data_IF_255557022734
#
_entry.id   IF_255557022734
#
_cell.length_a   1.000
_cell.length_b   1.000
_cell.length_c   1.000
_cell.angle_alpha   90.00
_cell.angle_beta   90.00
_cell.angle_gamma   90.00
#
_symmetry.space_group_name_H-M   'P 1'
#
loop_
_entity.id
_entity.type
_entity.pdbx_description
1 polymer ?
#
# COMPACT_ATOMS: atom_id res chain seq x y z
N UNK A 1 38.28 72.16 8.72
CA UNK A 1 36.88 72.55 8.68
C UNK A 1 36.27 71.73 8.70
N UNK A 2 35.20 70.68 9.58
CA UNK A 2 34.82 69.43 9.41
C UNK A 2 33.19 69.52 9.66
N UNK A 3 32.06 69.74 9.21
CA UNK A 3 30.76 70.03 8.77
C UNK A 3 30.28 68.67 9.36
N UNK A 4 30.04 68.69 10.66
CA UNK A 4 29.05 67.78 11.06
C UNK A 4 27.18 67.68 10.76
N UNK A 5 26.97 66.91 9.74
CA UNK A 5 25.86 66.99 9.24
C UNK A 5 24.64 66.41 10.66
N UNK A 6 23.83 67.04 11.17
CA UNK A 6 22.53 66.17 11.51
C UNK A 6 22.05 65.35 11.96
N UNK A 7 22.15 64.47 12.55
CA UNK A 7 21.39 63.11 12.17
C UNK A 7 19.69 63.58 12.48
N UNK A 8 18.98 63.35 11.34
CA UNK A 8 17.56 63.21 11.71
C UNK A 8 16.88 62.23 13.09
N UNK A 9 16.34 62.66 14.12
CA UNK A 9 16.04 62.01 14.56
C UNK A 9 14.28 61.00 13.94
N UNK A 10 14.61 59.60 13.68
CA UNK A 10 13.53 58.47 13.14
C UNK A 10 12.90 59.00 14.26
N UNK A 11 11.25 59.49 14.57
CA UNK A 11 10.54 59.05 15.50
C UNK A 11 9.75 58.02 15.07
N UNK A 12 9.57 57.05 15.84
CA UNK A 12 9.46 55.68 15.91
C UNK A 12 7.95 55.89 16.63
N UNK A 13 6.69 55.81 15.04
CA UNK A 13 5.43 56.19 15.51
C UNK A 13 4.92 54.87 16.04
N UNK A 14 4.62 54.37 17.79
CA UNK A 14 4.34 53.58 18.13
C UNK A 14 2.67 53.55 17.30
N UNK A 15 2.76 52.72 16.51
CA UNK A 15 0.77 52.02 16.42
C UNK A 15 0.94 51.54 17.56
N UNK A 16 -0.70 51.90 18.07
CA UNK A 16 -1.33 51.28 19.13
C UNK A 16 -1.78 50.03 18.69
N UNK A 17 -1.79 49.01 19.67
CA UNK A 17 -2.43 47.81 19.50
C UNK A 17 -3.69 47.93 19.09
N UNK A 18 -3.88 47.99 17.98
CA UNK A 18 -5.60 47.23 17.37
C UNK A 18 -5.87 46.11 18.11
N UNK A 19 -6.43 45.36 19.40
CA UNK A 19 -7.23 44.41 19.70
C UNK A 19 -8.21 43.93 18.54
N UNK A 20 -8.15 42.71 18.61
CA UNK A 20 -9.01 41.43 17.48
C UNK A 20 -10.64 41.94 17.71
N UNK A 21 -11.33 42.46 16.92
CA UNK A 21 -12.76 42.89 16.80
C UNK A 21 -13.80 41.40 17.37
N UNK A 22 -14.62 41.14 17.93
CA UNK A 22 -15.24 39.92 18.47
C UNK A 22 -15.61 39.48 16.90
N UNK A 23 -16.25 40.06 15.97
CA UNK A 23 -16.48 39.72 14.72
C UNK A 23 -15.18 38.73 13.91
N UNK A 24 -14.35 39.71 14.15
CA UNK A 24 -12.52 38.81 13.20
C UNK A 24 -12.62 37.53 14.28
N UNK A 25 -12.99 37.28 15.28
CA UNK A 25 -12.39 36.34 16.38
C UNK A 25 -13.27 34.87 15.75
N UNK A 26 -14.71 35.28 15.34
CA UNK A 26 -15.98 34.88 14.93
C UNK A 26 -15.62 34.12 13.51
N UNK A 27 -14.99 34.76 12.39
CA UNK A 27 -14.74 34.54 11.24
C UNK A 27 -13.50 33.70 11.30
N UNK A 28 -12.09 34.00 12.04
CA UNK A 28 -11.43 33.38 12.09
C UNK A 28 -11.72 31.52 13.25
N UNK A 29 -12.30 31.45 13.96
CA UNK A 29 -12.82 30.42 14.34
C UNK A 29 -13.66 29.34 13.33
N UNK A 30 -14.44 30.17 12.85
CA UNK A 30 -15.41 29.41 11.08
C UNK A 30 -14.24 28.89 10.44
N UNK A 31 -13.29 29.48 10.55
CA UNK A 31 -12.42 29.25 9.07
C UNK A 31 -11.29 28.00 9.84
N UNK A 32 -11.26 28.60 10.72
CA UNK A 32 -10.42 27.01 11.82
C UNK A 32 -11.15 25.72 12.18
N UNK A 33 -12.59 26.01 12.09
CA UNK A 33 -13.23 24.80 11.86
C UNK A 33 -13.65 24.25 11.02
N UNK A 34 -13.76 24.36 9.82
CA UNK A 34 -13.97 24.29 8.62
C UNK A 34 -12.89 23.66 7.71
N UNK A 35 -11.27 24.24 8.28
CA UNK A 35 -10.29 23.62 8.07
C UNK A 35 -9.74 21.94 9.04
N UNK A 36 -10.17 22.07 10.15
CA UNK A 36 -10.07 21.02 10.80
C UNK A 36 -10.95 19.80 10.59
N UNK A 37 -12.50 19.68 9.81
CA UNK A 37 -13.02 18.83 9.22
C UNK A 37 -12.41 18.41 7.88
N UNK A 38 -12.17 19.51 7.10
CA UNK A 38 -11.25 19.36 6.00
C UNK A 38 -10.25 18.25 5.99
N UNK A 39 -9.19 18.71 6.97
CA UNK A 39 -8.13 17.76 7.23
C UNK A 39 -8.31 16.18 7.97
N UNK A 40 -9.53 16.31 8.86
CA UNK A 40 -9.77 14.64 9.16
C UNK A 40 -10.08 14.09 8.07
N UNK A 41 -10.87 14.95 7.42
CA UNK A 41 -11.75 13.85 5.97
C UNK A 41 -10.78 13.36 5.21
N UNK A 42 -9.57 14.51 4.79
CA UNK A 42 -8.06 14.12 3.84
C UNK A 42 -7.54 12.85 4.13
N UNK A 43 -7.59 12.98 5.57
CA UNK A 43 -6.27 12.33 6.47
C UNK A 43 -6.83 10.71 6.30
N UNK A 44 -8.06 10.64 6.65
CA UNK A 44 -9.23 9.51 6.32
C UNK A 44 -8.75 8.60 5.61
N UNK A 45 -8.51 9.26 4.14
CA UNK A 45 -8.72 9.01 2.63
C UNK A 45 -7.23 8.81 2.49
N UNK A 46 -6.00 9.46 2.82
CA UNK A 46 -4.89 9.10 2.59
C UNK A 46 -4.12 7.68 3.38
N UNK A 47 -5.37 7.26 4.67
CA UNK A 47 -5.17 6.10 5.47
C UNK A 47 -5.43 5.03 4.79
N UNK A 48 -6.48 5.51 3.86
CA UNK A 48 -7.15 4.44 3.24
C UNK A 48 -6.54 3.58 1.89
N UNK A 49 -5.85 4.81 1.18
CA UNK A 49 -5.37 4.85 -0.25
C UNK A 49 -3.26 3.88 0.46
N UNK A 50 -3.06 4.34 1.36
CA UNK A 50 -1.89 4.02 1.95
C UNK A 50 -2.02 2.18 2.35
N UNK A 51 -3.28 1.88 2.99
CA UNK A 51 -3.42 0.63 3.05
C UNK A 51 -4.03 0.03 1.74
N UNK A 52 -4.84 -0.06 1.05
CA UNK A 52 -4.54 -0.55 -0.51
C UNK A 52 -3.48 -0.59 -0.98
N UNK A 53 -2.30 0.44 -1.31
CA UNK A 53 -1.05 0.02 -2.16
C UNK A 53 -0.57 -0.91 -0.95
N UNK A 54 -0.63 -0.59 0.27
CA UNK A 54 0.09 -2.11 1.21
C UNK A 54 0.02 -3.48 0.46
N UNK A 55 -1.34 -3.57 0.46
CA UNK A 55 -1.64 -4.63 0.52
C UNK A 55 -1.62 -5.55 -1.12
N UNK A 56 -1.64 -4.34 -1.97
CA UNK A 56 -1.08 -4.56 -3.63
C UNK A 56 0.35 -5.13 -3.43
N UNK A 57 0.88 -4.24 -2.74
CA UNK A 57 2.27 -4.52 -2.59
C UNK A 57 2.94 -5.96 -2.49
N UNK A 58 2.02 -6.60 -0.93
CA UNK A 58 2.18 -7.48 -0.44
C UNK A 58 1.62 -8.73 -1.37
N UNK A 59 0.83 -8.97 -2.39
CA UNK A 59 -0.45 -9.24 -3.22
C UNK A 59 0.85 -9.74 -4.45
N UNK A 60 1.38 -8.23 -4.99
CA UNK A 60 2.66 -8.27 -5.85
C UNK A 60 3.83 -8.99 -5.58
N UNK A 61 4.50 -9.24 -4.00
CA UNK A 61 5.80 -10.06 -3.34
C UNK A 61 5.34 -11.57 -3.57
N UNK A 62 4.36 -11.77 -3.05
CA UNK A 62 3.68 -13.22 -3.28
C UNK A 62 3.60 -14.00 -4.44
N UNK A 63 2.81 -12.67 -5.83
CA UNK A 63 3.02 -13.06 -7.23
C UNK A 63 4.40 -13.47 -7.57
N UNK A 64 5.47 -12.33 -7.44
CA UNK A 64 7.30 -12.61 -7.60
C UNK A 64 7.84 -13.69 -6.54
N UNK A 65 7.28 -14.06 -5.61
CA UNK A 65 7.81 -15.39 -4.91
C UNK A 65 7.51 -16.78 -5.49
N UNK A 66 5.87 -16.86 -5.89
CA UNK A 66 5.81 -17.99 -6.58
C UNK A 66 6.25 -17.94 -8.24
N UNK A 67 6.29 -17.21 -8.68
CA UNK A 67 7.00 -17.07 -10.17
C UNK A 67 8.67 -17.66 -9.76
N UNK A 68 9.79 -16.68 -8.94
CA UNK A 68 10.65 -17.12 -8.65
C UNK A 68 10.77 -18.47 -8.41
N UNK A 69 9.87 -19.38 -7.66
CA UNK A 69 9.95 -20.76 -7.59
C UNK A 69 9.77 -21.05 -8.58
N UNK A 70 8.74 -20.68 -9.40
CA UNK A 70 8.52 -21.73 -10.52
C UNK A 70 9.30 -21.18 -11.33
N UNK A 71 10.46 -20.17 -12.10
CA UNK A 71 11.86 -20.11 -12.57
C UNK A 71 13.28 -20.74 -11.83
N UNK A 72 13.30 -21.03 -10.51
CA UNK A 72 14.06 -21.61 -10.12
C UNK A 72 14.04 -23.13 -9.67
N UNK A 73 12.99 -23.78 -9.82
CA UNK A 73 12.71 -25.44 -9.76
C UNK A 73 13.89 -25.91 -11.19
N UNK A 74 14.37 -26.96 -10.69
CA UNK A 74 15.05 -27.67 -11.34
C UNK A 74 14.30 -28.49 -12.13
N UNK A 75 14.62 -28.37 -13.78
CA UNK A 75 13.88 -29.15 -14.67
C UNK A 75 14.39 -29.57 -16.01
N UNK A 76 13.95 -30.77 -16.05
CA UNK A 76 14.58 -31.58 -17.77
C UNK A 76 13.39 -32.19 -18.46
N UNK A 77 12.93 -32.14 -19.12
CA UNK A 77 12.33 -33.44 -20.20
C UNK A 77 12.59 -34.91 -19.58
N UNK A 78 13.86 -35.09 -19.63
CA UNK A 78 14.15 -36.60 -19.33
C UNK A 78 13.85 -37.22 -17.40
N UNK A 79 13.83 -36.44 -16.75
CA UNK A 79 13.38 -36.35 -15.66
C UNK A 79 11.77 -35.99 -15.44
N UNK A 80 11.50 -36.91 -13.96
CA UNK A 80 10.47 -36.43 -13.21
C UNK A 80 9.88 -34.96 -13.49
N UNK A 81 9.12 -34.30 -14.25
CA UNK A 81 8.88 -33.31 -14.04
C UNK A 81 8.18 -32.48 -12.68
N UNK A 82 8.56 -31.57 -12.18
CA UNK A 82 8.06 -31.18 -10.82
C UNK A 82 7.02 -30.77 -10.51
N UNK A 83 6.14 -31.07 -9.29
CA UNK A 83 4.95 -30.70 -9.24
C UNK A 83 4.46 -29.27 -9.19
N UNK A 84 5.22 -28.11 -8.93
CA UNK A 84 5.10 -26.30 -9.15
C UNK A 84 5.63 -26.66 -10.80
N UNK A 85 5.95 -27.49 -11.76
CA UNK A 85 5.74 -27.19 -13.22
C UNK A 85 4.58 -27.83 -14.01
N UNK A 86 4.07 -28.83 -13.45
CA UNK A 86 3.14 -30.11 -13.93
C UNK A 86 1.54 -29.16 -14.17
N UNK A 87 1.46 -29.46 -15.69
CA UNK A 87 0.25 -28.47 -15.95
C UNK A 87 -0.78 -28.80 -15.42
N UNK A 88 -1.49 -27.45 -15.21
CA UNK A 88 -2.76 -27.77 -14.31
C UNK A 88 -2.99 -26.58 -13.56
N UNK A 89 -4.11 -26.45 -12.68
CA UNK A 89 -4.64 -25.31 -12.02
C UNK A 89 -4.31 -25.77 -10.76
N UNK A 90 -3.57 -25.16 -9.99
CA UNK A 90 -3.50 -25.59 -7.95
C UNK A 90 -3.83 -24.04 -7.33
N UNK A 91 -4.67 -24.58 -6.32
CA UNK A 91 -5.34 -23.35 -5.55
C UNK A 91 -4.64 -23.47 -4.46
N UNK A 92 -3.94 -22.38 -3.57
CA UNK A 92 -4.10 -21.93 -2.28
C UNK A 92 -4.65 -21.11 -1.61
N UNK A 93 -4.94 -21.60 -0.71
CA UNK A 93 -6.31 -20.66 0.05
C UNK A 93 -5.77 -20.33 1.51
N UNK A 94 -6.16 -19.36 1.98
CA UNK A 94 -5.65 -18.45 3.44
C UNK A 94 -4.17 -18.38 3.12
N UNK A 95 -3.93 -18.00 2.41
CA UNK A 95 -2.08 -17.07 2.29
C UNK A 95 -2.44 -15.75 3.27
N UNK A 96 -1.64 -15.84 4.28
CA UNK A 96 -1.40 -14.51 5.53
C UNK A 96 -1.13 -13.23 4.22
N UNK A 97 -1.54 -12.53 3.41
CA UNK A 97 -1.23 -11.26 2.86
C UNK A 97 -0.40 -10.22 4.09
N UNK A 98 -0.96 -10.46 5.13
CA UNK A 98 -0.57 -9.17 6.48
C UNK A 98 -1.35 -10.21 7.63
N UNK A 99 0.45 -10.36 8.15
CA UNK A 99 0.41 -10.86 9.59
C UNK A 99 1.20 -10.28 10.56
N UNK A 100 0.80 -8.69 10.76
CA UNK A 100 1.15 -7.83 11.66
C UNK A 100 0.88 -8.27 13.01
N UNK A 101 1.55 -9.26 13.83
CA UNK A 101 1.31 -9.18 15.35
C UNK A 101 0.76 -8.18 15.87
N UNK A 102 1.32 -7.02 16.13
CA UNK A 102 0.94 -5.79 16.50
C UNK A 102 -0.93 -5.65 15.98
N UNK A 103 -1.31 -5.90 15.57
CA UNK A 103 -2.69 -5.59 15.35
C UNK A 103 -3.90 -6.72 16.13
N UNK A 104 -2.91 -7.50 16.56
CA UNK A 104 -3.41 -8.99 17.19
C UNK A 104 -3.05 -9.06 18.58
N UNK A 105 -2.89 -8.06 19.15
CA UNK A 105 -2.12 -7.84 20.71
C UNK A 105 -3.18 -8.27 21.74
N UNK A 106 -3.19 -9.20 22.30
CA UNK A 106 -4.50 -9.45 23.27
C UNK A 106 -4.85 -8.32 24.31
N UNK A 107 -5.47 -7.74 24.20
CA UNK A 107 -5.68 -6.51 25.39
C UNK A 107 -6.47 -5.29 24.83
N UNK A 108 -6.57 -5.32 23.47
CA UNK A 108 -6.92 -3.92 22.81
C UNK A 108 -8.61 -4.15 22.79
N UNK A 109 -8.81 -2.67 23.04
CA UNK A 109 -10.67 -2.55 23.27
C UNK A 109 -11.60 -2.94 22.27
N UNK A 110 -12.63 -3.27 22.23
CA UNK A 110 -13.59 -3.80 21.71
C UNK A 110 -14.19 -2.88 20.44
N UNK A 111 -13.42 -1.50 20.47
CA UNK A 111 -13.04 -0.65 19.77
C UNK A 111 -11.92 -0.82 18.42
N UNK A 112 -11.09 -1.66 18.26
CA UNK A 112 -10.09 -1.93 17.44
C UNK A 112 -10.18 -3.30 17.02
N UNK A 113 -11.02 -3.99 17.50
CA UNK A 113 -11.26 -5.70 16.82
C UNK A 113 -11.37 -5.76 15.18
N UNK A 114 -12.12 -4.71 14.76
CA UNK A 114 -12.47 -4.46 13.05
C UNK A 114 -11.51 -3.63 12.28
N UNK A 115 -10.45 -3.51 12.90
CA UNK A 115 -9.29 -3.37 12.38
C UNK A 115 -8.65 -3.53 11.23
N UNK A 116 -8.47 -5.20 11.93
CA UNK A 116 -8.13 -6.59 11.26
C UNK A 116 -8.77 -7.51 10.37
N UNK A 117 -9.08 -6.84 9.32
CA UNK A 117 -9.97 -7.29 7.96
C UNK A 117 -8.71 -8.36 7.89
N UNK A 118 -8.62 -9.43 8.01
CA UNK A 118 -7.80 -10.55 7.27
C UNK A 118 -8.13 -10.35 6.18
N UNK A 119 -7.33 -10.38 5.12
CA UNK A 119 -7.32 -10.18 4.14
C UNK A 119 -6.44 -11.98 3.45
N UNK A 120 -7.99 -12.41 3.84
CA UNK A 120 -7.91 -14.34 3.20
C UNK A 120 -7.88 -14.20 1.69
N UNK A 121 -6.37 -14.31 1.33
CA UNK A 121 -6.00 -14.51 0.09
C UNK A 121 -6.91 -15.99 -0.85
N UNK A 122 -6.44 -15.59 -1.67
CA UNK A 122 -6.68 -16.88 -2.65
C UNK A 122 -5.32 -16.87 -4.04
N UNK A 123 -4.51 -17.78 -3.98
CA UNK A 123 -3.72 -17.10 -5.09
C UNK A 123 -3.81 -18.35 -5.89
N UNK A 124 -3.84 -18.72 -7.25
CA UNK A 124 -4.26 -19.49 -8.32
C UNK A 124 -2.83 -19.73 -9.38
N UNK A 125 -2.38 -20.51 -9.51
CA UNK A 125 -1.51 -21.27 -10.18
C UNK A 125 -2.02 -22.18 -11.10
N UNK A 126 -2.00 -21.51 -12.78
CA UNK A 126 -1.98 -22.06 -13.87
C UNK A 126 -0.89 -22.56 -14.70
N UNK A 127 -0.60 -23.48 -14.78
CA UNK A 127 0.36 -24.17 -15.83
C UNK A 127 0.12 -24.79 -17.23
N UNK A 128 -0.25 -24.32 -18.33
CA UNK A 128 0.05 -24.84 -19.55
C UNK A 128 1.42 -25.17 -20.06
N UNK A 129 1.08 -26.19 -20.40
CA UNK A 129 2.20 -26.49 -21.58
C UNK A 129 1.81 -26.34 -22.68
N UNK A 130 3.25 -25.57 -23.62
CA UNK A 130 3.10 -25.55 -24.82
C UNK A 130 3.86 -26.33 -25.67
N UNK A 131 4.78 -26.65 -25.36
CA UNK A 131 5.75 -27.95 -26.00
C UNK A 131 6.29 -28.50 -25.04
N UNK A 132 6.88 -29.56 -25.48
CA UNK A 132 7.75 -30.83 -24.17
C UNK A 132 8.78 -29.93 -23.87
N UNK A 133 9.21 -28.95 -23.97
CA UNK A 133 10.11 -28.20 -23.50
C UNK A 133 10.30 -26.65 -22.78
N UNK A 134 8.82 -26.15 -23.72
CA UNK A 134 8.28 -25.02 -22.89
C UNK A 134 6.84 -25.13 -22.05
N UNK A 135 6.98 -24.04 -21.09
CA UNK A 135 5.20 -24.34 -20.03
C UNK A 135 5.33 -22.75 -20.22
N UNK A 136 3.96 -22.52 -20.01
CA UNK A 136 3.85 -20.90 -19.24
C UNK A 136 2.99 -20.99 -18.07
N UNK A 137 3.50 -19.96 -17.10
CA UNK A 137 2.50 -20.33 -15.75
C UNK A 137 2.13 -19.02 -15.60
N UNK A 138 1.16 -19.08 -15.35
CA UNK A 138 -0.15 -17.66 -14.81
C UNK A 138 -0.42 -17.91 -13.51
N UNK A 139 0.29 -16.88 -12.62
CA UNK A 139 0.17 -16.85 -11.54
C UNK A 139 -0.73 -15.68 -11.01
N UNK A 140 -2.06 -15.62 -10.26
CA UNK A 140 -3.11 -14.94 -9.93
C UNK A 140 -3.52 -14.96 -8.54
N UNK A 141 -3.24 -13.79 -7.77
CA UNK A 141 -3.62 -13.52 -6.34
C UNK A 141 -4.72 -12.75 -6.21
N UNK A 142 -6.01 -13.40 -5.60
CA UNK A 142 -7.19 -12.63 -5.49
C UNK A 142 -7.40 -12.17 -3.93
N UNK A 143 -7.79 -11.02 -3.54
CA UNK A 143 -7.81 -10.76 -2.42
C UNK A 143 -9.41 -9.87 -2.53
N UNK A 144 -9.89 -9.68 -1.33
CA UNK A 144 -11.02 -8.74 -1.15
C UNK A 144 -10.22 -7.64 -0.32
N UNK A 145 -10.54 -6.28 -0.53
CA UNK A 145 -10.77 -5.04 0.36
C UNK A 145 -11.88 -4.64 0.39
N UNK A 146 -12.44 -4.07 1.96
CA UNK A 146 -13.54 -3.62 1.82
C UNK A 146 -14.58 -3.96 0.79
N UNK A 147 -15.04 -4.91 0.50
CA UNK A 147 -16.04 -6.08 -0.27
C UNK A 147 -15.94 -5.20 -1.64
N UNK A 148 -14.25 -5.37 -2.07
CA UNK A 148 -14.10 -5.31 -3.31
C UNK A 148 -13.04 -5.99 -3.78
N UNK A 149 -13.42 -6.81 -4.47
CA UNK A 149 -12.24 -8.03 -5.25
C UNK A 149 -11.03 -7.03 -6.02
N UNK A 150 -10.06 -7.67 -5.42
CA UNK A 150 -9.14 -6.80 -6.40
C UNK A 150 -8.34 -8.26 -6.73
N UNK A 151 -7.85 -8.14 -7.77
CA UNK A 151 -6.87 -9.45 -8.56
C UNK A 151 -5.37 -9.22 -8.92
N UNK A 152 -4.14 -9.41 -9.03
CA UNK A 152 -3.07 -9.17 -9.65
C UNK A 152 -2.80 -10.68 -9.99
N UNK A 153 -2.55 -10.60 -11.67
CA UNK A 153 -1.54 -11.48 -12.30
C UNK A 153 -0.56 -11.09 -12.79
N UNK A 154 0.35 -12.02 -13.22
CA UNK A 154 1.31 -12.24 -13.52
C UNK A 154 1.58 -13.65 -14.32
N UNK A 155 2.23 -13.33 -15.96
CA UNK A 155 2.81 -14.27 -16.43
C UNK A 155 4.16 -15.06 -16.57
N UNK A 156 4.78 -15.77 -16.65
CA UNK A 156 6.18 -16.15 -16.85
C UNK A 156 6.15 -17.58 -18.26
N UNK A 157 6.99 -17.26 -19.15
CA UNK A 157 7.80 -18.44 -19.85
C UNK A 157 8.57 -19.35 -19.31
N UNK A 158 8.54 -20.44 -19.32
CA UNK A 158 10.26 -21.19 -18.90
C UNK A 158 10.33 -22.54 -20.01
N UNK A 159 11.69 -22.51 -20.08
CA UNK A 159 12.23 -23.41 -20.97
C UNK A 159 13.10 -24.57 -19.77
N UNK A 160 13.38 -25.54 -20.08
CA UNK A 160 14.14 -26.65 -19.75
C UNK A 160 15.35 -26.45 -19.52
N UNK A 161 16.05 -26.79 -18.99
CA UNK A 161 17.34 -26.93 -18.40
C UNK A 161 18.37 -27.87 -19.22
N UNK A 162 18.07 -28.80 -19.74
CA UNK A 162 18.82 -29.38 -20.52
C UNK A 162 18.65 -29.07 -22.06
N UNK A 163 19.16 -27.73 -22.43
CA UNK A 163 19.70 -27.39 -23.59
C UNK A 163 20.82 -26.98 -23.93
#
# INVERSE_FOLDING_TARGET
MGFIAPTRPTFFRQRKPLGFTMTEVVIAASILALFIVGSLSAMTQINRWANSARLRTLATAMVQQKIDQILTTPWSVLSTTPTVLQAGTTTETKLPLNNDSFNNESGLSSAFTNLDVQVIDTRTTTVTSLSAHLIRAVVTVSYTYRNRPNTISMTTLRTTDDF
#
